data_IF_499138188800
#
_entry.id   IF_499138188800
#
_cell.length_a   1.000
_cell.length_b   1.000
_cell.length_c   1.000
_cell.angle_alpha   90.00
_cell.angle_beta   90.00
_cell.angle_gamma   90.00
#
_symmetry.space_group_name_H-M   'P 1'
#
loop_
_entity.id
_entity.type
_entity.pdbx_description
1 polymer ?
#
# COMPACT_ATOMS: atom_id res chain seq x y z
N UNK A 1 6.63 -23.40 -5.15
CA UNK A 1 5.55 -22.69 -5.82
C UNK A 1 4.18 -23.00 -6.18
N UNK A 2 3.28 -23.30 -6.20
CA UNK A 2 2.09 -23.83 -6.26
C UNK A 2 1.71 -22.60 -7.43
N UNK A 3 0.92 -23.97 -8.55
CA UNK A 3 0.41 -23.11 -9.50
C UNK A 3 -0.63 -21.98 -9.58
N UNK A 4 -1.50 -22.10 -8.74
CA UNK A 4 -2.05 -20.24 -8.36
C UNK A 4 -1.62 -19.62 -7.70
N UNK A 5 -0.18 -19.75 -7.09
CA UNK A 5 0.91 -18.87 -6.30
C UNK A 5 1.41 -17.83 -7.97
N UNK A 6 1.40 -19.14 -8.65
CA UNK A 6 2.57 -18.89 -10.30
C UNK A 6 1.26 -18.01 -11.34
N UNK A 7 -0.03 -18.06 -11.47
CA UNK A 7 -1.18 -17.44 -11.57
C UNK A 7 -1.69 -15.66 -11.65
N UNK A 8 -1.35 -16.38 -9.68
CA UNK A 8 -1.36 -14.79 -8.86
C UNK A 8 0.02 -13.63 -9.23
N UNK A 9 0.75 -14.45 -9.17
CA UNK A 9 2.47 -13.80 -9.71
C UNK A 9 2.26 -12.95 -11.26
N UNK A 10 1.68 -13.90 -12.06
CA UNK A 10 1.68 -13.53 -13.60
C UNK A 10 0.25 -12.39 -13.65
N UNK A 11 -0.62 -12.31 -13.20
CA UNK A 11 -1.64 -11.60 -12.93
C UNK A 11 -1.35 -10.46 -12.47
N UNK A 12 -1.05 -10.62 -11.35
CA UNK A 12 -0.09 -8.97 -10.41
C UNK A 12 0.70 -8.47 -11.74
N UNK A 13 1.83 -9.22 -12.19
CA UNK A 13 2.96 -8.45 -13.16
C UNK A 13 1.83 -7.50 -14.03
N UNK A 14 0.86 -8.34 -14.72
CA UNK A 14 0.00 -8.19 -16.11
C UNK A 14 -0.70 -7.02 -15.58
N UNK A 15 -0.90 -6.61 -14.42
CA UNK A 15 -2.06 -5.97 -13.59
C UNK A 15 -1.12 -4.34 -13.41
N UNK A 16 0.10 -4.75 -13.00
CA UNK A 16 0.97 -3.47 -12.95
C UNK A 16 1.37 -2.70 -14.20
N UNK A 17 1.57 -3.56 -15.47
CA UNK A 17 1.85 -2.86 -16.69
C UNK A 17 0.62 -2.51 -17.61
N UNK A 18 -0.58 -3.32 -17.63
CA UNK A 18 -1.88 -2.79 -18.33
C UNK A 18 -2.70 -2.70 -17.59
N UNK A 19 -3.07 -2.63 -16.03
CA UNK A 19 -3.84 -2.24 -15.57
C UNK A 19 -5.20 -3.77 -15.38
N UNK A 20 -6.42 -3.43 -14.14
CA UNK A 20 -7.08 -4.48 -14.77
C UNK A 20 -8.05 -4.45 -15.70
N UNK A 21 -7.97 -3.48 -16.13
CA UNK A 21 -8.98 -3.69 -17.74
C UNK A 21 -7.97 -4.54 -18.63
N UNK A 22 -6.89 -4.13 -18.71
CA UNK A 22 -6.31 -4.95 -19.67
C UNK A 22 -5.66 -6.19 -19.72
N UNK A 23 -5.92 -6.65 -17.90
CA UNK A 23 -5.33 -8.50 -18.05
C UNK A 23 -6.16 -9.37 -17.84
N UNK A 24 -6.25 -9.97 -19.33
CA UNK A 24 -6.86 -10.72 -19.81
C UNK A 24 -6.89 -12.18 -18.95
N UNK A 25 -7.52 -13.18 -18.97
CA UNK A 25 -7.04 -14.46 -18.72
C UNK A 25 -6.28 -15.26 -19.43
N UNK A 26 -6.72 -14.84 -20.56
CA UNK A 26 -5.63 -15.93 -21.30
C UNK A 26 -4.32 -15.40 -21.59
N UNK A 27 -4.00 -14.10 -21.17
CA UNK A 27 -2.73 -13.36 -20.69
C UNK A 27 -1.78 -14.17 -20.05
N UNK A 28 -2.99 -13.97 -18.80
CA UNK A 28 -2.45 -14.43 -17.22
C UNK A 28 -1.81 -15.62 -17.59
N UNK A 29 -2.95 -16.77 -18.37
CA UNK A 29 -2.71 -18.20 -18.19
C UNK A 29 -1.37 -18.20 -18.86
N UNK A 30 -0.68 -17.53 -20.58
CA UNK A 30 -0.08 -17.72 -21.08
C UNK A 30 1.24 -17.17 -20.42
N UNK A 31 1.06 -15.87 -19.58
CA UNK A 31 2.36 -15.63 -18.63
C UNK A 31 2.53 -16.94 -17.53
N UNK A 32 1.81 -17.49 -17.10
CA UNK A 32 1.82 -17.80 -16.37
C UNK A 32 1.86 -19.63 -16.40
N UNK A 33 2.16 -19.96 -17.64
CA UNK A 33 2.81 -21.03 -18.14
C UNK A 33 1.62 -22.43 -18.45
N UNK A 34 0.58 -21.79 -17.87
CA UNK A 34 -0.71 -22.53 -17.75
C UNK A 34 -1.62 -22.82 -18.47
N UNK A 35 -3.16 -23.85 -18.39
CA UNK A 35 -4.07 -23.04 -19.51
C UNK A 35 -5.27 -22.59 -18.70
N UNK A 36 -5.89 -21.31 -19.47
CA UNK A 36 -7.20 -20.58 -19.12
C UNK A 36 -7.95 -21.81 -17.94
N UNK A 37 -8.02 -22.95 -18.50
CA UNK A 37 -8.69 -23.95 -17.83
C UNK A 37 -8.27 -24.34 -16.06
N UNK A 38 -6.97 -24.62 -16.18
CA UNK A 38 -6.36 -24.68 -14.96
C UNK A 38 -6.84 -23.27 -14.01
N UNK A 39 -6.56 -21.88 -14.54
CA UNK A 39 -7.24 -21.07 -13.43
C UNK A 39 -8.50 -20.26 -13.19
N UNK A 40 -9.16 -21.19 -14.04
CA UNK A 40 -11.01 -21.54 -13.68
C UNK A 40 -10.88 -22.43 -12.65
N UNK A 41 -10.14 -23.56 -12.44
CA UNK A 41 -9.94 -24.21 -11.10
C UNK A 41 -9.67 -23.95 -9.89
N UNK A 42 -9.45 -22.72 -10.05
CA UNK A 42 -8.53 -22.14 -8.85
C UNK A 42 -9.35 -21.07 -8.64
N UNK A 43 -9.98 -20.42 -9.46
CA UNK A 43 -10.35 -19.20 -9.19
C UNK A 43 -12.09 -19.00 -10.26
N UNK A 44 -12.71 -18.68 -9.36
CA UNK A 44 -14.02 -19.17 -10.03
C UNK A 44 -14.28 -18.29 -10.85
N UNK A 45 -14.05 -16.89 -11.23
CA UNK A 45 -14.12 -15.86 -12.58
C UNK A 45 -12.89 -14.78 -12.18
N UNK A 46 -12.73 -14.34 -13.76
CA UNK A 46 -11.50 -12.86 -13.41
C UNK A 46 -12.05 -11.90 -11.88
N UNK A 47 -12.66 -11.58 -11.62
CA UNK A 47 -12.97 -10.67 -10.52
C UNK A 47 -12.58 -11.27 -9.68
N UNK A 48 -12.66 -12.73 -8.91
CA UNK A 48 -12.41 -13.25 -7.95
C UNK A 48 -10.42 -13.39 -8.16
N UNK A 49 -9.69 -13.69 -8.68
CA UNK A 49 -8.66 -13.82 -9.28
C UNK A 49 -8.09 -12.20 -9.25
N UNK A 50 -8.57 -11.60 -9.52
CA UNK A 50 -8.23 -10.24 -9.45
C UNK A 50 -8.37 -9.56 -7.69
N UNK A 51 -9.49 -10.08 -7.41
CA UNK A 51 -9.58 -9.72 -5.85
C UNK A 51 -7.77 -10.58 -5.01
N UNK A 52 -8.16 -11.63 -5.06
CA UNK A 52 -7.21 -12.18 -4.56
C UNK A 52 -5.40 -11.94 -5.07
N UNK A 53 -5.37 -11.11 -6.40
CA UNK A 53 -4.21 -10.39 -6.46
C UNK A 53 -3.87 -9.23 -5.79
N UNK A 54 -5.01 -8.48 -5.45
CA UNK A 54 -5.12 -7.37 -5.05
C UNK A 54 -5.06 -7.86 -3.22
N UNK A 55 -5.57 -8.66 -2.94
CA UNK A 55 -5.35 -9.06 -1.07
C UNK A 55 -3.43 -9.58 -0.62
N UNK A 56 -2.86 -10.59 -1.55
CA UNK A 56 -2.04 -11.44 -1.48
C UNK A 56 -0.78 -10.98 -2.88
N UNK A 57 -1.08 -10.00 -3.18
CA UNK A 57 0.48 -9.02 -4.16
C UNK A 57 0.16 -8.10 -4.09
N UNK A 58 -0.33 -6.96 -3.57
CA UNK A 58 -0.30 -6.26 -2.98
C UNK A 58 0.89 -5.64 -2.19
N UNK A 59 1.97 -4.73 -2.57
CA UNK A 59 2.91 -4.32 -1.49
C UNK A 59 2.75 -4.72 0.07
N UNK A 60 3.42 -5.05 1.17
CA UNK A 60 2.75 -5.12 2.57
C UNK A 60 3.26 -3.52 2.99
N UNK A 61 2.24 -3.26 3.12
CA UNK A 61 2.74 -1.63 4.23
C UNK A 61 3.96 -2.48 5.21
N UNK A 62 4.95 -1.36 5.63
CA UNK A 62 5.96 -1.73 6.38
C UNK A 62 5.55 -1.48 7.53
N UNK A 63 6.08 -2.68 8.68
CA UNK A 63 5.67 -2.04 10.34
C UNK A 63 6.02 -1.15 10.33
N UNK A 64 5.26 -0.55 11.77
CA UNK A 64 5.08 0.90 12.58
C UNK A 64 6.42 0.39 13.54
N UNK A 65 7.43 1.74 13.71
CA UNK A 65 8.28 1.23 15.01
C UNK A 65 7.17 0.66 16.10
N UNK A 66 8.00 0.30 17.07
CA UNK A 66 7.96 -0.20 18.29
C UNK A 66 8.06 1.04 19.24
N UNK A 67 7.00 1.45 19.65
CA UNK A 67 6.89 2.28 20.61
C UNK A 67 7.59 2.45 22.11
N UNK A 68 8.43 3.12 22.16
CA UNK A 68 9.77 3.29 22.82
C UNK A 68 10.82 2.84 22.31
N UNK A 69 11.10 2.14 21.74
CA UNK A 69 12.50 1.93 20.89
C UNK A 69 12.87 3.06 20.03
N UNK A 70 14.26 3.19 19.64
CA UNK A 70 15.31 4.13 18.59
C UNK A 70 14.41 5.48 18.96
N UNK A 71 14.84 6.66 18.39
CA UNK A 71 13.74 7.77 18.44
C UNK A 71 13.03 8.13 17.30
N UNK A 72 11.85 8.66 18.18
CA UNK A 72 10.36 9.03 17.53
C UNK A 72 10.73 9.52 16.15
N UNK A 73 11.74 10.55 15.56
CA UNK A 73 12.25 10.75 14.41
C UNK A 73 12.56 10.14 13.62
N UNK A 74 13.92 8.82 14.25
CA UNK A 74 14.35 8.09 13.46
C UNK A 74 13.23 6.76 12.75
N UNK A 75 12.01 6.55 13.55
CA UNK A 75 10.83 5.91 13.40
C UNK A 75 10.04 6.79 12.57
N UNK A 76 9.60 7.41 12.42
CA UNK A 76 9.21 8.41 11.60
C UNK A 76 9.49 8.37 10.20
N UNK A 77 10.34 8.86 10.12
CA UNK A 77 11.56 8.45 8.72
C UNK A 77 11.20 7.51 8.12
N UNK A 78 11.22 6.13 8.95
CA UNK A 78 12.04 4.84 8.46
C UNK A 78 10.14 4.34 7.97
N UNK A 79 8.61 4.71 9.15
CA UNK A 79 7.69 4.84 8.80
C UNK A 79 7.48 5.33 7.25
N UNK A 80 8.07 6.42 7.23
CA UNK A 80 7.66 7.91 6.33
C UNK A 80 7.85 6.82 4.87
N UNK A 81 9.86 6.57 4.72
CA UNK A 81 9.74 6.03 3.59
C UNK A 81 9.44 4.85 3.35
N UNK A 82 8.65 3.73 4.46
CA UNK A 82 7.98 2.87 3.94
C UNK A 82 6.80 3.21 3.46
N UNK A 83 6.03 3.97 3.86
CA UNK A 83 4.70 4.38 3.23
C UNK A 83 5.42 5.07 1.96
N UNK A 84 6.27 5.78 1.64
CA UNK A 84 6.54 6.59 -0.16
C UNK A 84 6.80 4.85 -1.34
N UNK A 85 7.50 3.63 -0.04
CA UNK A 85 7.42 2.74 -1.21
C UNK A 85 6.56 1.82 -2.01
N UNK A 86 6.06 1.86 -0.33
CA UNK A 86 4.28 0.99 -0.81
C UNK A 86 3.52 1.64 -1.54
N UNK A 87 3.14 3.13 -1.23
CA UNK A 87 2.22 4.05 -2.70
C UNK A 87 2.53 3.90 -4.04
N UNK A 88 3.87 4.01 -4.19
CA UNK A 88 4.46 3.84 -5.64
C UNK A 88 4.51 2.86 -5.98
N UNK A 89 4.28 1.68 -5.41
CA UNK A 89 4.74 0.16 -5.91
C UNK A 89 3.03 -0.36 -6.13
N UNK A 90 1.88 0.23 -4.96
CA UNK A 90 0.87 -0.24 -4.64
C UNK A 90 -0.30 0.79 -5.90
N UNK A 91 0.48 1.80 -6.05
CA UNK A 91 -0.57 3.15 -7.18
C UNK A 91 -1.47 2.35 -8.16
N UNK A 92 -0.33 1.86 -9.28
CA UNK A 92 -0.85 1.58 -10.72
C UNK A 92 -2.23 0.43 -10.49
N UNK A 93 -2.22 -0.50 -9.03
CA UNK A 93 -3.36 -1.18 -9.00
C UNK A 93 -4.02 -0.18 -7.88
N UNK A 94 -4.14 0.22 -7.28
CA UNK A 94 -5.25 0.81 -6.41
C UNK A 94 -5.86 1.89 -7.61
N UNK A 95 -5.00 2.64 -8.59
CA UNK A 95 -5.83 3.27 -9.42
C UNK A 95 -6.82 2.20 -10.48
N UNK A 96 -6.14 1.28 -10.91
CA UNK A 96 -6.73 0.26 -11.69
C UNK A 96 -8.27 -0.05 -11.25
N UNK A 97 -7.97 -1.05 -9.83
CA UNK A 97 -9.37 -1.22 -9.23
C UNK A 97 -9.84 -0.38 -8.90
N UNK A 98 -9.74 1.15 -8.79
CA UNK A 98 -10.82 2.24 -8.36
C UNK A 98 -11.47 2.11 -9.61
N UNK A 99 -10.91 2.04 -10.98
CA UNK A 99 -11.71 2.56 -12.45
C UNK A 99 -12.33 1.14 -12.39
N UNK A 100 -12.67 0.49 -11.63
CA UNK A 100 -13.66 -1.16 -12.06
C UNK A 100 -14.54 -1.10 -11.19
N UNK A 101 -15.77 -0.64 -11.15
CA UNK A 101 -16.90 -0.63 -9.86
C UNK A 101 -16.82 -1.96 -9.23
N UNK A 102 -17.43 -2.80 -10.14
CA UNK A 102 -17.39 -4.23 -9.08
C UNK A 102 -16.06 -4.53 -8.51
N UNK A 103 -15.20 -4.73 -8.85
CA UNK A 103 -13.96 -4.71 -8.52
C UNK A 103 -13.84 -4.35 -6.44
N UNK A 104 -13.99 -2.77 -7.22
CA UNK A 104 -13.95 -1.78 -5.87
C UNK A 104 -15.19 -2.18 -4.73
N UNK A 105 -15.86 -2.26 -5.79
CA UNK A 105 -17.52 -2.81 -4.32
C UNK A 105 -16.90 -4.30 -3.82
N UNK A 106 -16.73 -5.11 -4.63
CA UNK A 106 -16.06 -6.79 -3.95
C UNK A 106 -14.80 -6.20 -3.27
N UNK A 107 -13.96 -5.04 -3.55
CA UNK A 107 -12.62 -5.14 -2.17
C UNK A 107 -13.06 -4.23 -0.85
N UNK A 108 -14.11 -3.31 -1.12
CA UNK A 108 -14.45 -2.73 0.04
C UNK A 108 -15.32 -4.24 0.54
N UNK A 109 -15.66 -4.90 0.05
CA UNK A 109 -16.93 -5.92 1.15
C UNK A 109 -15.85 -7.24 2.02
N UNK A 110 -14.69 -6.74 0.65
CA UNK A 110 -14.02 -8.23 1.43
C UNK A 110 -13.29 -7.66 2.73
N UNK A 111 -12.48 -5.97 2.61
CA UNK A 111 -11.63 -5.29 3.57
C UNK A 111 -12.84 -4.89 4.64
N UNK A 112 -13.92 -4.69 4.66
CA UNK A 112 -14.74 -4.29 5.32
C UNK A 112 -15.00 -5.89 6.64
N UNK A 113 -14.67 -7.12 6.25
CA UNK A 113 -14.56 -8.05 6.86
C UNK A 113 -13.42 -8.24 7.68
N UNK A 114 -12.22 -7.62 7.54
CA UNK A 114 -11.34 -8.17 8.29
C UNK A 114 -10.92 -6.52 9.21
N UNK A 115 -11.65 -5.87 8.95
CA UNK A 115 -11.51 -4.14 9.48
C UNK A 115 -10.37 -3.57 9.19
N UNK A 116 -10.18 -3.77 7.59
CA UNK A 116 -9.23 -2.94 6.62
C UNK A 116 -10.17 -1.91 5.78
N UNK A 117 -8.82 -1.49 5.55
CA UNK A 117 -9.18 -0.37 4.52
C UNK A 117 -8.18 0.62 4.13
N UNK A 118 -8.10 1.35 3.49
CA UNK A 118 -7.33 2.54 2.71
C UNK A 118 -6.66 3.25 4.02
N UNK A 119 -7.63 3.58 4.99
CA UNK A 119 -6.97 4.44 5.74
C UNK A 119 -6.44 3.55 7.67
N UNK A 120 -6.39 2.12 6.97
CA UNK A 120 -4.99 1.65 8.42
C UNK A 120 -3.81 2.12 8.06
N UNK A 121 -3.25 2.50 7.18
CA UNK A 121 -1.97 3.10 7.63
C UNK A 121 -2.15 4.13 8.35
N UNK A 122 -2.76 5.15 8.30
CA UNK A 122 -2.92 6.63 8.84
C UNK A 122 -3.55 6.36 10.59
N UNK A 123 -4.22 5.48 10.35
CA UNK A 123 -4.95 5.03 11.63
C UNK A 123 -3.57 4.06 12.52
N UNK A 124 -2.79 3.08 11.88
CA UNK A 124 -1.64 2.68 12.30
C UNK A 124 -0.33 3.48 12.97
N UNK A 125 -0.22 4.53 12.19
CA UNK A 125 0.43 5.90 12.40
C UNK A 125 -0.08 6.25 13.82
N UNK A 126 -1.14 6.59 13.30
CA UNK A 126 -1.92 7.62 14.70
C UNK A 126 -1.63 7.03 15.82
N UNK A 127 -1.89 5.64 16.10
CA UNK A 127 -2.00 4.69 17.40
C UNK A 127 -0.39 4.51 17.85
N UNK A 128 0.53 4.54 16.54
CA UNK A 128 1.77 4.45 17.10
C UNK A 128 2.61 5.64 17.69
N UNK A 129 2.21 7.25 17.09
CA UNK A 129 1.99 8.13 17.87
C UNK A 129 1.44 8.53 19.60
N UNK A 130 0.10 8.06 19.33
CA UNK A 130 -0.50 8.02 20.68
C UNK A 130 -0.10 6.91 21.69
N UNK A 131 0.83 5.91 21.25
CA UNK A 131 1.40 4.94 21.95
C UNK A 131 2.96 5.88 22.50
N UNK A 132 3.41 6.35 21.58
CA UNK A 132 4.81 7.70 22.36
C UNK A 132 4.32 8.51 23.28
N UNK A 133 3.34 8.78 22.60
CA UNK A 133 2.86 9.95 23.94
C UNK A 133 2.23 9.75 25.29
N UNK A 134 1.95 8.34 25.61
CA UNK A 134 1.83 7.80 26.36
C UNK A 134 3.25 7.62 27.81
N UNK A 135 4.39 7.65 26.61
CA UNK A 135 5.42 7.35 27.10
C UNK A 135 6.35 8.39 27.60
N UNK A 136 5.60 9.62 27.00
CA UNK A 136 6.28 11.44 26.88
C UNK A 136 7.25 11.34 26.18
N UNK A 137 7.00 11.03 24.84
CA UNK A 137 8.04 11.21 23.82
C UNK A 137 7.52 11.51 22.89
N UNK A 138 6.24 11.73 22.93
CA UNK A 138 5.31 12.82 22.30
C UNK A 138 4.78 13.87 22.86
N UNK A 139 4.42 15.22 22.26
CA UNK A 139 4.03 16.12 22.81
C UNK A 139 2.29 15.79 23.15
N UNK A 140 1.94 16.29 24.84
CA UNK A 140 1.04 15.45 24.97
C UNK A 140 -0.88 16.53 24.18
N UNK A 141 -0.14 17.74 23.55
CA UNK A 141 -1.04 18.26 23.31
C UNK A 141 -0.73 17.90 21.31
N UNK A 142 -0.04 17.20 21.10
CA UNK A 142 0.00 16.90 19.12
C UNK A 142 -0.79 16.38 18.92
N UNK A 143 -1.45 17.02 18.01
CA UNK A 143 -2.40 16.29 16.91
C UNK A 143 -1.91 14.40 16.12
N UNK A 144 -2.14 13.93 16.54
CA UNK A 144 -1.28 12.51 16.57
C UNK A 144 -2.12 11.81 15.36
N UNK A 145 -3.37 11.89 15.08
CA UNK A 145 -4.25 11.93 13.92
C UNK A 145 -3.74 12.67 12.74
N UNK A 146 -3.86 14.04 12.82
CA UNK A 146 -3.28 14.79 11.83
C UNK A 146 -2.47 14.97 10.89
N UNK A 147 -1.06 14.53 12.01
CA UNK A 147 0.44 14.27 11.77
C UNK A 147 -0.18 12.97 10.85
N UNK A 148 -0.51 12.06 11.47
CA UNK A 148 -0.76 10.96 10.42
C UNK A 148 -1.32 10.98 9.44
N UNK A 149 -2.58 11.58 9.18
CA UNK A 149 -3.12 11.99 8.18
C UNK A 149 -1.83 12.89 6.94
N UNK A 150 -1.36 13.91 7.67
CA UNK A 150 -0.40 14.34 6.75
C UNK A 150 0.46 13.78 6.06
N UNK A 151 1.61 13.00 6.39
CA UNK A 151 2.55 12.10 6.32
C UNK A 151 2.04 11.42 5.50
N UNK A 152 1.14 10.19 5.49
CA UNK A 152 0.42 9.26 4.76
C UNK A 152 -0.34 9.96 3.57
N UNK A 153 -1.16 10.99 3.29
CA UNK A 153 -1.58 11.86 2.73
C UNK A 153 -0.33 12.30 1.58
N UNK A 154 1.07 12.69 2.33
CA UNK A 154 1.97 12.97 1.43
C UNK A 154 2.80 11.95 0.65
N UNK A 155 2.69 10.87 1.07
CA UNK A 155 3.17 9.26 0.82
C UNK A 155 2.23 8.98 -0.70
N UNK A 156 0.85 9.26 -0.37
CA UNK A 156 -0.16 8.51 -1.68
C UNK A 156 -0.16 9.46 -2.53
N UNK A 157 -0.01 11.04 -2.22
CA UNK A 157 0.32 12.10 -3.56
C UNK A 157 1.83 11.45 -3.80
N UNK A 158 2.67 11.79 -3.31
CA UNK A 158 4.17 11.19 -3.93
C UNK A 158 3.93 10.04 -4.48
N UNK A 159 3.24 8.92 -4.43
CA UNK A 159 3.06 7.49 -5.34
C UNK A 159 2.24 8.07 -6.72
N UNK A 160 1.02 9.08 -6.55
CA UNK A 160 0.84 9.29 -7.67
C UNK A 160 1.37 10.20 -8.45
N UNK A 161 2.61 10.88 -8.33
CA UNK A 161 3.51 12.07 -8.95
C UNK A 161 4.48 11.43 -9.59
N UNK A 162 4.73 10.46 -8.81
CA UNK A 162 5.95 9.76 -9.59
C UNK A 162 5.10 8.65 -10.37
N UNK A 163 4.16 7.85 -10.38
CA UNK A 163 3.88 7.21 -11.41
C UNK A 163 3.09 7.99 -12.90
N UNK A 164 2.40 8.97 -12.97
CA UNK A 164 1.92 10.48 -13.62
C UNK A 164 3.47 10.47 -14.17
N UNK A 165 4.57 10.67 -13.69
CA UNK A 165 5.50 11.65 -14.16
C UNK A 165 6.28 10.24 -15.18
N UNK A 166 6.54 9.02 -14.54
CA UNK A 166 7.67 7.80 -14.74
C UNK A 166 7.11 6.49 -14.97
N UNK A 167 5.54 6.54 -14.51
CA UNK A 167 4.72 5.07 -14.84
C UNK A 167 5.41 4.05 -13.60
N UNK A 168 5.37 2.82 -14.41
CA UNK A 168 5.92 1.80 -13.34
C UNK A 168 7.46 1.79 -13.09
N UNK A 169 8.27 2.02 -14.19
CA UNK A 169 9.64 1.98 -14.01
C UNK A 169 9.59 3.26 -12.46
N UNK A 170 9.49 4.28 -12.30
CA UNK A 170 9.44 5.00 -11.59
C UNK A 170 10.46 4.09 -10.27
N UNK A 171 11.19 4.84 -9.66
CA UNK A 171 12.83 4.60 -9.02
C UNK A 171 11.92 4.75 -7.33
N UNK A 172 12.61 4.05 -6.33
CA UNK A 172 12.27 4.27 -4.87
C UNK A 172 12.70 5.40 -4.64
N UNK A 173 12.19 6.38 -4.53
CA UNK A 173 12.18 7.66 -3.11
C UNK A 173 13.28 6.95 -2.28
N UNK A 174 14.37 8.57 -2.16
CA UNK A 174 15.28 8.01 -1.11
C UNK A 174 15.28 8.29 0.25
N UNK A 175 15.53 7.53 1.19
CA UNK A 175 15.35 8.21 2.40
C UNK A 175 15.22 9.57 3.16
N UNK A 176 16.22 10.45 2.56
CA UNK A 176 16.79 11.76 2.42
C UNK A 176 15.11 12.93 1.97
N UNK A 177 14.24 12.09 1.25
CA UNK A 177 12.69 12.74 1.22
C UNK A 177 11.98 12.14 2.51
N UNK A 178 11.95 11.25 2.52
CA UNK A 178 11.22 10.84 3.88
C UNK A 178 11.79 11.64 4.78
N UNK A 179 13.04 11.71 5.33
CA UNK A 179 13.01 12.99 6.40
C UNK A 179 12.85 14.41 5.92
N UNK A 180 12.71 14.76 4.78
CA UNK A 180 12.25 16.24 4.30
C UNK A 180 11.02 16.35 4.75
N UNK A 181 9.70 15.05 4.49
CA UNK A 181 8.69 15.24 4.74
C UNK A 181 8.31 14.95 6.43
N UNK A 182 9.19 14.44 6.73
CA UNK A 182 9.27 14.27 8.81
C UNK A 182 9.25 15.67 9.42
N UNK A 183 10.40 16.47 9.02
CA UNK A 183 11.50 17.74 9.25
C UNK A 183 10.34 18.94 9.60
N UNK A 184 9.27 19.10 8.93
CA UNK A 184 8.30 20.15 8.98
C UNK A 184 7.28 19.78 10.41
N UNK A 185 7.13 18.49 11.13
CA UNK A 185 6.03 18.13 11.62
C UNK A 185 6.74 17.55 12.98
N UNK A 186 7.95 17.84 13.21
CA UNK A 186 8.48 17.83 14.53
C UNK A 186 8.50 18.58 15.50
N UNK A 187 8.44 19.29 15.09
CA UNK A 187 7.89 20.95 16.01
C UNK A 187 6.71 20.67 16.67
N UNK A 188 5.33 19.45 16.01
CA UNK A 188 5.02 19.72 16.60
C UNK A 188 4.34 18.78 17.42
N UNK A 189 5.55 17.42 17.06
CA UNK A 189 5.28 16.54 17.66
C UNK A 189 6.11 15.91 18.86
N UNK A 190 7.35 16.68 18.94
CA UNK A 190 8.33 16.17 20.00
C UNK A 190 8.37 17.61 21.32
N UNK A 191 8.04 16.77 22.13
CA UNK A 191 7.81 17.58 23.54
C UNK A 191 8.74 18.99 23.36
#
# INVERSE_FOLDING_TARGET
MSARERILDAAAGIMRRHGVAGATTKEIARASGYSEALLYKHFRDKDELMLCVLKERMPPFTSMGVPGEGTVESNLVGIVHGGLRFYRRAFPMMVSMAAQPRLLQATRESLRKYGAGPQEPVRALARYLDAERDLGRVAPDADTQAVAALLMGACFQQGFLRYFAEGEDASDPPESFARELVNPVLAEVLP
#
